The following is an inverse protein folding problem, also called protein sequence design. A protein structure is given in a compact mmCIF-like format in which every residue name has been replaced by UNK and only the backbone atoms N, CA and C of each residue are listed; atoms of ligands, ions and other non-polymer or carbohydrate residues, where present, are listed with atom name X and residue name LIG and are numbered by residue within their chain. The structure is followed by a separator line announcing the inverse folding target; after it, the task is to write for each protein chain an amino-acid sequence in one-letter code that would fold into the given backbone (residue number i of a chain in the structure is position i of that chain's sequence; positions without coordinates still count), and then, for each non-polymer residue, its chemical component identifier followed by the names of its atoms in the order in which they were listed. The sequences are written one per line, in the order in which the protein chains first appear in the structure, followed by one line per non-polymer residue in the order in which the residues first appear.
data_IF_947513035647
#
_entry.id   IF_947513035647
#
_cell.length_a   1.000
_cell.length_b   1.000
_cell.length_c   1.000
_cell.angle_alpha   90.00
_cell.angle_beta   90.00
_cell.angle_gamma   90.00
#
_symmetry.space_group_name_H-M   'P 1'
#
loop_
_entity.id
_entity.type
_entity.pdbx_description
1 polymer ?
#
# COMPACT_ATOMS: atom_id res chain seq x y z
N UNK A 1 14.98 -14.48 -38.51
CA UNK A 1 13.41 -14.33 -37.97
C UNK A 1 13.60 -13.23 -36.73
N UNK A 2 12.79 -12.84 -36.89
CA UNK A 2 13.11 -11.10 -35.61
C UNK A 2 12.34 -11.76 -34.75
N UNK A 3 12.93 -12.08 -33.83
CA UNK A 3 12.35 -12.76 -32.35
C UNK A 3 11.82 -11.90 -31.35
N UNK A 4 10.43 -11.18 -31.98
CA UNK A 4 9.84 -9.73 -31.31
C UNK A 4 10.24 -10.27 -29.86
N UNK A 5 11.21 -9.08 -29.01
CA UNK A 5 11.64 -8.75 -27.97
C UNK A 5 10.51 -8.88 -27.17
N UNK A 6 9.64 -9.56 -26.96
CA UNK A 6 8.60 -9.19 -25.49
C UNK A 6 9.60 -8.60 -24.48
N UNK A 7 9.38 -7.11 -24.89
CA UNK A 7 9.28 -6.35 -23.43
C UNK A 7 8.75 -6.93 -22.19
N UNK A 8 9.34 -7.52 -21.51
CA UNK A 8 8.72 -7.91 -20.20
C UNK A 8 8.23 -7.36 -19.43
N UNK A 9 6.81 -7.13 -19.75
CA UNK A 9 5.86 -6.56 -18.97
C UNK A 9 6.22 -6.31 -17.64
N UNK A 10 6.39 -5.20 -16.90
CA UNK A 10 6.50 -4.71 -15.61
C UNK A 10 5.47 -5.71 -14.72
N UNK A 11 5.85 -6.58 -13.36
CA UNK A 11 4.94 -7.29 -12.51
C UNK A 11 3.24 -6.95 -12.46
N UNK A 12 2.62 -6.78 -12.90
CA UNK A 12 1.25 -6.11 -13.53
C UNK A 12 0.50 -6.41 -11.85
N UNK A 13 1.19 -7.05 -11.28
CA UNK A 13 0.69 -7.21 -9.61
C UNK A 13 0.71 -5.65 -9.25
N UNK A 14 1.43 -4.83 -9.46
CA UNK A 14 1.58 -3.43 -8.65
C UNK A 14 1.28 -2.35 -9.78
N UNK A 15 0.74 -2.74 -11.15
CA UNK A 15 0.58 -1.55 -11.77
C UNK A 15 -0.50 -0.21 -11.50
N UNK A 16 -1.18 -1.09 -10.51
CA UNK A 16 -2.92 -0.06 -9.89
C UNK A 16 -2.20 0.78 -8.84
N UNK A 17 -1.09 0.38 -8.31
CA UNK A 17 -0.78 1.20 -7.49
C UNK A 17 0.24 2.10 -8.43
N UNK A 18 0.98 2.07 -8.80
CA UNK A 18 1.54 3.52 -10.03
C UNK A 18 0.92 4.27 -10.62
N UNK A 19 -0.40 3.91 -10.49
CA UNK A 19 -1.01 5.14 -11.09
C UNK A 19 -1.33 6.35 -10.56
N UNK A 20 -1.50 7.94 -11.17
CA UNK A 20 -1.36 8.92 -10.74
C UNK A 20 -2.79 9.29 -9.95
N UNK A 21 -4.04 8.30 -9.29
CA UNK A 21 -5.41 8.10 -9.49
C UNK A 21 -5.02 7.57 -7.37
N UNK A 22 -4.36 6.27 -7.57
CA UNK A 22 -4.00 5.51 -6.48
C UNK A 22 -3.40 6.27 -5.33
N UNK A 23 -2.50 7.38 -4.87
CA UNK A 23 -2.25 8.24 -3.89
C UNK A 23 -3.75 8.91 -3.32
N UNK A 24 -4.67 9.68 -4.33
CA UNK A 24 -5.75 10.81 -4.17
C UNK A 24 -6.57 9.00 -3.58
N UNK A 25 -6.90 8.22 -4.19
CA UNK A 25 -7.95 7.38 -4.21
C UNK A 25 -7.71 6.59 -2.25
N UNK A 26 -6.39 6.30 -2.02
CA UNK A 26 -5.71 6.18 -1.03
C UNK A 26 -6.25 7.18 0.18
N UNK A 27 -5.75 8.46 -0.08
CA UNK A 27 -5.81 9.53 1.46
C UNK A 27 -7.61 8.89 1.66
N UNK A 28 -8.31 9.14 0.22
CA UNK A 28 -9.77 9.04 0.25
C UNK A 28 -10.64 8.13 1.21
N UNK A 29 -9.93 7.07 0.87
CA UNK A 29 -10.29 5.52 1.76
C UNK A 29 -9.92 5.59 3.18
N UNK A 30 -8.61 6.27 3.49
CA UNK A 30 -8.45 6.46 5.14
C UNK A 30 -9.33 7.12 5.56
N UNK A 31 -9.41 8.79 4.99
CA UNK A 31 -10.63 9.57 5.37
C UNK A 31 -12.02 8.82 5.57
N UNK A 32 -12.11 8.09 4.88
CA UNK A 32 -13.68 7.44 4.77
C UNK A 32 -13.74 6.48 5.98
N UNK A 33 -12.55 6.07 6.33
CA UNK A 33 -12.74 4.66 7.15
C UNK A 33 -12.74 5.47 8.75
N UNK A 34 -11.84 6.95 8.74
CA UNK A 34 -11.78 8.08 9.60
C UNK A 34 -13.35 8.74 10.13
N UNK A 35 -14.16 9.36 8.99
CA UNK A 35 -15.38 9.75 9.69
C UNK A 35 -16.44 8.28 9.21
N UNK A 36 -16.30 7.26 9.27
CA UNK A 36 -17.19 6.18 9.90
C UNK A 36 -17.31 5.67 11.22
N UNK A 37 -15.18 6.09 11.78
CA UNK A 37 -15.25 5.78 13.52
C UNK A 37 -15.79 7.35 13.84
N UNK A 38 -15.38 7.87 13.22
CA UNK A 38 -16.39 9.55 14.50
C UNK A 38 -17.70 9.43 14.42
N UNK A 39 -18.17 8.69 13.34
CA UNK A 39 -19.50 8.64 13.94
C UNK A 39 -20.25 7.73 14.90
N UNK A 40 -19.13 7.11 15.82
CA UNK A 40 -19.36 5.82 16.67
C UNK A 40 -19.40 6.97 17.89
N UNK A 41 -20.87 6.45 18.84
CA UNK A 41 -20.40 8.16 20.17
C UNK A 41 -20.08 7.51 21.19
N UNK A 42 -19.81 6.53 20.89
CA UNK A 42 -18.66 5.86 22.26
C UNK A 42 -16.98 6.03 22.09
N UNK A 43 -16.45 6.87 20.67
CA UNK A 43 -15.07 7.18 20.51
C UNK A 43 -14.87 8.71 20.73
N UNK A 44 -13.84 8.57 21.67
CA UNK A 44 -13.39 10.32 21.75
C UNK A 44 -12.20 10.16 20.48
N UNK A 45 -12.27 11.41 19.95
CA UNK A 45 -11.48 12.18 18.79
C UNK A 45 -10.14 11.39 18.75
N UNK A 46 -9.55 11.11 19.98
CA UNK A 46 -7.98 10.50 20.56
C UNK A 46 -8.48 8.76 20.29
N UNK A 47 -9.33 8.33 20.38
CA UNK A 47 -9.40 6.99 20.26
C UNK A 47 -9.61 6.99 19.03
N UNK A 48 -10.56 7.77 17.55
CA UNK A 48 -10.33 7.41 16.79
C UNK A 48 -9.16 7.92 15.56
N UNK A 49 -8.49 8.64 15.74
CA UNK A 49 -7.15 8.75 15.08
C UNK A 49 -6.37 7.53 15.80
N UNK A 50 -5.95 6.85 16.82
CA UNK A 50 -5.40 5.70 17.29
C UNK A 50 -5.78 4.38 16.68
N UNK A 51 -7.21 4.25 16.39
CA UNK A 51 -8.13 2.89 15.70
C UNK A 51 -7.42 3.25 14.22
N UNK A 52 -7.80 4.30 13.38
CA UNK A 52 -7.77 4.97 12.20
C UNK A 52 -5.94 4.64 11.99
N UNK A 53 -5.24 5.20 12.64
CA UNK A 53 -3.72 4.49 13.06
C UNK A 53 -3.47 2.95 13.14
N UNK A 54 -3.72 2.13 13.23
CA UNK A 54 -3.79 0.74 13.95
C UNK A 54 -4.83 0.24 12.91
N UNK A 55 -6.03 0.33 12.50
CA UNK A 55 -6.93 -0.18 11.34
C UNK A 55 -5.62 -0.15 10.09
N UNK A 56 -4.92 1.07 9.74
CA UNK A 56 -4.22 1.38 8.81
C UNK A 56 -3.01 0.52 8.67
N UNK A 57 -2.17 0.97 9.54
CA UNK A 57 -0.82 -0.29 9.55
C UNK A 57 -1.15 -1.57 9.58
N UNK A 58 -2.70 -2.31 10.00
CA UNK A 58 -2.56 -3.47 10.12
C UNK A 58 -2.66 -4.35 9.12
N UNK A 59 -3.48 -3.31 7.97
CA UNK A 59 -3.75 -3.62 6.65
C UNK A 59 -2.84 -3.58 5.81
N UNK A 60 -2.10 -2.19 5.26
CA UNK A 60 -0.70 -2.31 5.20
C UNK A 60 0.20 -3.19 5.11
N UNK A 61 0.29 -3.54 6.47
CA UNK A 61 1.46 -4.41 7.15
C UNK A 61 0.84 -5.76 6.29
N UNK A 62 -0.32 -6.17 6.27
CA UNK A 62 -0.73 -7.19 5.73
C UNK A 62 -0.42 -7.56 4.28
N UNK A 63 -1.12 -6.38 3.45
CA UNK A 63 -1.12 -6.04 2.23
C UNK A 63 0.73 -6.10 1.17
N UNK A 64 1.26 -5.30 1.76
CA UNK A 64 2.73 -5.05 1.73
C UNK A 64 3.81 -5.90 1.99
N UNK A 65 3.54 -6.42 3.40
CA UNK A 65 4.74 -7.15 3.96
C UNK A 65 4.35 -8.73 4.06
N UNK A 66 3.45 -8.74 4.53
CA UNK A 66 2.63 -10.24 4.29
C UNK A 66 2.88 -11.03 3.43
N UNK A 67 1.63 -10.79 2.26
CA UNK A 67 1.68 -11.16 1.27
C UNK A 67 2.54 -11.23 0.00
N UNK A 68 2.98 -12.98 -0.31
CA UNK A 68 3.88 -12.89 -1.06
C UNK A 68 3.50 -13.87 -2.64
N UNK A 69 4.51 -14.05 -3.92
CA UNK A 69 4.65 -13.79 -4.93
C UNK A 69 3.52 -13.05 -5.67
N UNK A 70 3.39 -13.01 -7.02
CA UNK A 70 2.81 -11.95 -8.25
C UNK A 70 1.86 -12.46 -8.96
N UNK A 71 0.41 -12.76 -8.29
CA UNK A 71 -0.80 -13.58 -9.04
C UNK A 71 -1.22 -13.50 -10.23
N UNK A 72 -0.72 -12.09 -10.79
CA UNK A 72 -0.96 -11.17 -11.84
C UNK A 72 0.01 -11.78 -13.04
N UNK A 73 1.39 -12.67 -12.83
CA UNK A 73 2.47 -12.15 -13.39
C UNK A 73 2.05 -13.64 -14.07
N UNK A 74 2.11 -14.25 -15.20
CA UNK A 74 1.78 -15.58 -15.94
C UNK A 74 3.36 -15.82 -16.16
N UNK A 75 4.34 -15.25 -15.89
CA UNK A 75 5.48 -15.78 -16.80
C UNK A 75 6.60 -15.42 -15.69
N UNK A 76 6.52 -15.72 -14.36
CA UNK A 76 6.97 -15.12 -13.30
C UNK A 76 8.22 -16.48 -12.93
N UNK A 77 7.90 -17.69 -13.10
CA UNK A 77 8.55 -19.35 -13.14
C UNK A 77 8.62 -19.54 -11.23
N UNK A 78 8.40 -18.64 -10.79
CA UNK A 78 8.64 -18.76 -9.31
C UNK A 78 9.74 -17.89 -8.62
N UNK A 79 10.05 -16.59 -9.64
CA UNK A 79 10.57 -15.54 -9.21
C UNK A 79 10.37 -15.09 -7.72
N UNK A 80 9.13 -14.61 -7.73
CA UNK A 80 8.18 -13.57 -6.89
C UNK A 80 8.22 -14.55 -5.36
N UNK A 81 8.12 -16.12 -5.80
CA UNK A 81 7.42 -16.77 -4.46
C UNK A 81 7.98 -16.23 -3.27
N UNK A 82 8.79 -15.93 -2.78
CA UNK A 82 9.54 -15.80 -1.37
C UNK A 82 9.24 -14.72 -1.01
N UNK A 83 9.06 -13.61 -2.04
CA UNK A 83 9.23 -12.37 -1.89
C UNK A 83 7.76 -11.72 -1.73
N UNK A 84 7.69 -10.51 -0.29
CA UNK A 84 6.77 -9.97 -0.45
C UNK A 84 6.24 -8.37 -1.26
N UNK A 85 5.02 -8.38 -1.22
CA UNK A 85 4.60 -6.97 -1.99
C UNK A 85 5.38 -5.73 -2.54
N UNK A 86 5.79 -5.90 -0.99
CA UNK A 86 6.93 -4.39 -0.79
C UNK A 86 8.26 -4.46 -1.82
N UNK A 87 8.63 -5.46 -1.63
CA UNK A 87 9.88 -5.98 -2.19
C UNK A 87 9.92 -6.34 -3.81
N UNK A 88 8.60 -6.77 -4.23
CA UNK A 88 8.55 -6.90 -5.83
C UNK A 88 7.93 -5.18 -6.28
N UNK A 89 7.64 -4.37 -5.33
CA UNK A 89 7.29 -3.39 -5.55
C UNK A 89 7.85 -2.09 -6.21
N UNK A 90 7.56 -1.98 -7.53
CA UNK A 90 8.63 -0.39 -8.45
C UNK A 90 9.80 -1.65 -8.74
N UNK A 91 9.60 -3.22 -9.30
CA UNK A 91 10.76 -3.47 -9.53
C UNK A 91 12.22 -3.73 -8.84
N UNK A 92 11.32 -3.68 -6.90
CA UNK A 92 12.51 -3.75 -5.88
C UNK A 92 13.28 -2.41 -5.91
N UNK A 93 13.11 -1.25 -6.61
CA UNK A 93 13.20 -0.37 -6.48
C UNK A 93 13.04 0.54 -5.12
N UNK A 94 14.62 0.56 -3.97
CA UNK A 94 14.55 1.27 -2.81
C UNK A 94 13.79 2.65 -3.28
N UNK A 95 13.11 3.30 -2.18
CA UNK A 95 12.78 4.36 -2.31
C UNK A 95 12.09 5.35 -3.16
N UNK A 96 11.71 4.88 -4.35
CA UNK A 96 10.25 4.96 -5.55
C UNK A 96 9.68 6.44 -5.02
N UNK A 97 8.92 7.07 -5.79
CA UNK A 97 7.77 8.08 -5.58
C UNK A 97 6.66 7.31 -4.44
N UNK A 98 6.44 6.18 -5.61
CA UNK A 98 5.30 5.74 -4.53
C UNK A 98 6.11 4.65 -2.96
N UNK A 99 7.21 4.38 -2.64
CA UNK A 99 7.01 3.66 -1.72
C UNK A 99 6.93 4.99 -0.62
N UNK A 100 7.69 5.92 -1.01
CA UNK A 100 8.13 6.93 -0.07
C UNK A 100 6.87 7.59 0.32
N UNK A 101 6.05 7.46 -0.67
CA UNK A 101 4.64 8.42 0.21
C UNK A 101 3.75 7.46 0.61
N UNK A 102 4.05 5.60 0.56
CA UNK A 102 2.97 4.49 1.70
C UNK A 102 3.96 4.68 2.75
N UNK A 103 5.09 5.28 2.62
CA UNK A 103 6.19 5.33 4.61
C UNK A 103 5.66 6.75 4.73
N UNK A 104 5.78 7.56 4.07
CA UNK A 104 5.56 9.33 4.55
C UNK A 104 4.16 9.25 5.67
N UNK A 105 2.85 8.18 4.86
CA UNK A 105 1.45 8.77 4.96
C UNK A 105 1.09 8.33 6.30
N UNK A 106 1.30 6.89 6.92
CA UNK A 106 1.33 6.02 8.02
C UNK A 106 2.03 7.51 9.02
N UNK A 107 3.27 7.80 8.89
CA UNK A 107 4.11 8.56 10.12
C UNK A 107 2.87 9.97 10.05
N UNK A 108 2.72 10.38 9.42
CA UNK A 108 1.97 11.87 9.72
C UNK A 108 0.88 11.33 10.25
N UNK A 109 0.14 10.37 9.65
CA UNK A 109 -0.67 9.77 10.59
C UNK A 109 -0.79 9.35 12.38
N UNK A 110 0.58 8.48 12.48
CA UNK A 110 0.77 8.60 13.37
C UNK A 110 1.23 9.52 14.59
N UNK A 111 1.94 10.70 14.16
CA UNK A 111 2.22 11.92 14.91
C UNK A 111 0.83 12.48 15.23
N UNK A 112 -0.39 12.57 14.16
CA UNK A 112 -1.48 12.81 14.32
C UNK A 112 -2.54 12.22 15.63
N UNK A 113 -2.03 10.94 15.79
CA UNK A 113 -2.44 10.28 16.48
C UNK A 113 -1.96 10.48 18.10
N UNK A 114 -1.25 10.66 18.44
CA UNK A 114 -0.32 11.03 19.14
C UNK A 114 -0.41 12.47 19.97
N UNK A 115 -0.54 13.46 19.59
CA UNK A 115 -0.91 14.92 19.82
C UNK A 115 -2.05 15.08 20.30
N UNK A 116 -2.04 15.58 21.75
CA UNK A 116 -3.50 15.59 22.77
C UNK A 116 -4.47 16.37 21.88
#
# INVERSE_FOLDING_TARGET
MQVGTATSVLNPTFEYLNSQGTWVTYILVILVVHFILLCVPLFTTAVVWTLTCTIHNVIMYRLLHWEKGSPYETLDQGESRVLTQWEQFDDGEQFSPTKKFLLVVPIVFFIHSIVP
#
